data_IF_393816529751
#
_entry.id   IF_393816529751
#
_cell.length_a   1.000
_cell.length_b   1.000
_cell.length_c   1.000
_cell.angle_alpha   90.00
_cell.angle_beta   90.00
_cell.angle_gamma   90.00
#
_symmetry.space_group_name_H-M   'P 1'
#
loop_
_entity.id
_entity.type
_entity.pdbx_description
1 polymer ?
#
# COMPACT_ATOMS: atom_id res chain seq x y z
N UNK A 1 -28.92 1.01 -15.29
CA UNK A 1 -28.43 1.29 -14.19
C UNK A 1 -27.14 1.46 -14.44
N UNK A 2 -26.17 2.05 -13.72
CA UNK A 2 -24.60 2.71 -13.76
C UNK A 2 -24.45 1.90 -12.59
N UNK A 3 -23.09 1.13 -13.02
CA UNK A 3 -22.74 0.22 -12.25
C UNK A 3 -21.07 0.91 -11.52
N UNK A 4 -21.29 0.72 -10.36
CA UNK A 4 -20.43 0.86 -9.24
C UNK A 4 -19.21 0.40 -8.81
N UNK A 5 -19.47 -0.95 -9.25
CA UNK A 5 -18.09 -1.80 -8.94
C UNK A 5 -17.07 -2.07 -9.96
N UNK A 6 -16.63 -0.70 -10.26
CA UNK A 6 -15.10 -0.35 -11.40
C UNK A 6 -14.23 0.70 -11.17
N UNK A 7 -14.33 0.77 -9.49
CA UNK A 7 -13.55 1.96 -8.97
C UNK A 7 -11.62 1.54 -9.18
N UNK A 8 -11.32 0.18 -8.86
CA UNK A 8 -10.21 0.34 -9.45
C UNK A 8 -9.97 0.42 -10.87
N UNK A 9 -10.60 -0.50 -12.43
CA UNK A 9 -10.58 0.05 -13.06
C UNK A 9 -10.93 1.54 -13.79
N UNK A 10 -11.23 1.96 -13.25
CA UNK A 10 -11.75 3.55 -13.47
C UNK A 10 -10.74 4.89 -12.59
N UNK A 11 -9.65 3.88 -11.94
CA UNK A 11 -9.39 4.94 -10.95
C UNK A 11 -9.32 5.75 -10.14
N UNK A 12 -10.67 5.24 -9.38
CA UNK A 12 -11.46 5.86 -8.80
C UNK A 12 -10.79 6.16 -7.04
N UNK A 13 -10.00 6.70 -6.60
CA UNK A 13 -9.71 6.88 -5.86
C UNK A 13 -9.97 7.78 -4.95
N UNK A 14 -10.05 7.86 -2.84
CA UNK A 14 -10.44 8.74 -2.02
C UNK A 14 -9.76 9.77 -2.29
N UNK A 15 -9.97 11.19 -2.57
CA UNK A 15 -9.73 12.43 -1.82
C UNK A 15 -8.93 12.68 -0.77
N UNK A 16 -9.88 12.25 -0.16
CA UNK A 16 -9.83 12.30 1.69
C UNK A 16 -8.68 11.74 2.61
N UNK A 17 -7.81 11.30 1.84
CA UNK A 17 -6.47 10.48 2.53
C UNK A 17 -5.17 10.88 2.34
N UNK A 18 -4.29 10.99 2.92
CA UNK A 18 -3.25 12.26 2.90
C UNK A 18 -1.71 11.51 3.89
N UNK A 19 -0.56 11.44 3.31
CA UNK A 19 0.26 11.11 3.69
C UNK A 19 1.32 11.89 5.21
N UNK A 20 1.59 11.52 6.43
CA UNK A 20 1.33 12.15 7.23
C UNK A 20 3.03 11.44 8.32
N UNK A 21 3.75 12.43 8.76
CA UNK A 21 4.62 12.41 9.48
C UNK A 21 4.27 12.04 10.79
N UNK A 22 3.88 10.78 11.20
CA UNK A 22 3.83 10.26 12.83
C UNK A 22 4.70 10.64 13.90
N UNK A 23 5.81 10.55 13.74
CA UNK A 23 6.77 11.42 14.94
C UNK A 23 7.70 9.52 15.09
N UNK A 24 6.90 8.89 15.12
CA UNK A 24 7.07 7.54 15.97
C UNK A 24 7.68 6.10 15.18
N UNK A 25 6.47 6.04 13.82
CA UNK A 25 6.48 5.11 12.81
C UNK A 25 7.27 5.55 11.41
N UNK A 26 7.86 6.15 11.42
CA UNK A 26 8.01 7.31 10.18
C UNK A 26 6.58 8.08 9.13
N UNK A 27 6.36 8.00 8.01
CA UNK A 27 5.43 8.11 7.90
C UNK A 27 3.97 7.76 7.67
N UNK A 28 3.26 7.67 8.07
CA UNK A 28 1.35 7.36 8.03
C UNK A 28 0.81 7.87 6.90
N UNK A 29 -0.39 7.03 6.65
CA UNK A 29 -1.64 7.34 5.70
C UNK A 29 -2.56 7.42 6.94
N UNK A 30 -3.54 8.93 6.76
CA UNK A 30 -4.63 9.44 7.62
C UNK A 30 -5.68 9.89 6.79
N UNK A 31 -7.01 9.88 7.50
CA UNK A 31 -8.04 10.61 6.74
C UNK A 31 -8.35 12.03 6.59
N UNK A 32 -8.43 12.80 5.71
CA UNK A 32 -8.45 13.90 6.11
C UNK A 32 -10.28 14.67 6.23
N UNK A 33 -11.03 14.06 6.35
CA UNK A 33 -12.04 13.97 6.64
C UNK A 33 -12.87 12.44 6.90
N UNK A 34 -14.51 12.47 7.41
CA UNK A 34 -15.09 11.29 7.95
C UNK A 34 -15.16 10.23 6.53
N UNK A 35 -14.45 9.15 7.07
CA UNK A 35 -14.93 8.09 5.87
C UNK A 35 -15.35 7.12 6.35
N UNK A 36 -17.11 6.75 5.48
CA UNK A 36 -17.96 5.63 5.94
C UNK A 36 -17.36 4.55 5.45
N UNK A 37 -17.81 3.65 6.62
CA UNK A 37 -17.63 1.86 6.23
C UNK A 37 -17.63 1.69 5.00
N UNK A 38 -16.76 0.86 4.57
CA UNK A 38 -16.98 0.11 3.07
C UNK A 38 -16.59 1.03 2.30
N UNK A 39 -16.11 2.06 2.18
CA UNK A 39 -15.45 2.95 1.35
C UNK A 39 -14.04 2.94 0.73
N UNK A 40 -14.25 2.67 -0.40
CA UNK A 40 -12.98 2.04 -1.23
C UNK A 40 -12.57 3.52 -1.28
N UNK A 41 -10.68 2.88 -0.89
CA UNK A 41 -9.92 4.12 -0.89
C UNK A 41 -8.47 3.98 -1.62
N UNK A 42 -7.54 3.32 -2.05
CA UNK A 42 -6.75 3.23 -3.00
C UNK A 42 -6.58 2.03 -3.36
N UNK A 43 -5.58 1.36 -4.17
CA UNK A 43 -5.27 0.57 -5.31
C UNK A 43 -3.65 0.59 -4.01
N UNK A 44 -3.16 -0.87 -3.62
CA UNK A 44 -1.70 -0.67 -3.41
C UNK A 44 -1.44 -1.54 -4.27
N UNK A 45 -0.14 -0.61 -5.04
CA UNK A 45 0.56 -0.60 -6.15
C UNK A 45 1.60 -0.65 -5.99
N UNK A 46 2.35 -1.70 -6.50
CA UNK A 46 3.91 -2.18 -6.99
C UNK A 46 4.50 -2.42 -7.95
N UNK A 47 5.74 -3.04 -8.28
CA UNK A 47 6.30 -4.17 -8.93
C UNK A 47 5.62 -5.29 -8.56
N UNK A 48 5.00 -6.21 -9.38
CA UNK A 48 5.11 -7.58 -9.09
C UNK A 48 6.11 -8.54 -9.32
N UNK A 49 6.22 -9.27 -8.40
CA UNK A 49 7.81 -9.75 -8.57
C UNK A 49 7.52 -11.16 -7.97
N UNK A 50 8.36 -12.67 -7.94
CA UNK A 50 8.28 -13.74 -7.59
C UNK A 50 8.74 -13.17 -6.03
N UNK A 51 8.27 -14.17 -5.32
CA UNK A 51 8.55 -14.58 -4.18
C UNK A 51 10.50 -14.46 -4.30
N UNK A 52 10.74 -15.53 -4.46
CA UNK A 52 12.25 -15.82 -4.23
C UNK A 52 12.89 -14.26 -4.92
N UNK A 53 12.64 -13.37 -5.80
CA UNK A 53 13.13 -12.31 -6.52
C UNK A 53 12.66 -10.63 -5.36
N UNK A 54 12.04 -11.20 -4.90
CA UNK A 54 11.87 -10.46 -3.36
C UNK A 54 12.51 -10.62 -2.37
N UNK A 55 12.66 -11.92 -2.10
CA UNK A 55 13.96 -12.25 -0.95
C UNK A 55 15.26 -11.91 -1.58
N UNK A 56 15.79 -12.04 -2.66
CA UNK A 56 16.84 -11.49 -3.21
C UNK A 56 17.21 -9.98 -3.09
N UNK A 57 16.39 -9.37 -3.30
CA UNK A 57 16.43 -7.17 -3.04
C UNK A 57 16.23 -7.15 -1.69
N UNK A 58 15.26 -8.17 -1.06
CA UNK A 58 15.45 -7.97 0.84
C UNK A 58 16.93 -8.34 0.83
N UNK A 59 17.84 -9.38 0.60
CA UNK A 59 19.22 -9.44 1.17
C UNK A 59 19.74 -8.65 0.60
N UNK A 60 19.57 -8.31 -0.57
CA UNK A 60 21.13 -7.30 -1.37
C UNK A 60 20.54 -6.01 -1.52
N UNK A 61 19.38 -5.72 -1.74
CA UNK A 61 19.18 -3.97 -1.68
C UNK A 61 18.35 -3.27 -0.70
N UNK A 62 17.89 -4.33 0.26
CA UNK A 62 17.32 -3.90 1.67
C UNK A 62 17.36 -3.88 2.76
N UNK A 63 18.97 -4.63 2.58
CA UNK A 63 19.11 -5.10 3.91
C UNK A 63 19.35 -4.23 4.87
N UNK A 64 19.48 -2.68 4.55
CA UNK A 64 19.59 -2.09 5.52
C UNK A 64 18.27 -1.19 5.78
N UNK A 65 17.20 -1.57 4.98
CA UNK A 65 16.11 -0.80 5.20
C UNK A 65 15.38 -0.96 6.95
N UNK A 66 14.74 0.01 7.30
CA UNK A 66 13.81 -0.17 8.57
C UNK A 66 12.48 -0.55 8.19
N UNK A 67 11.96 0.08 6.91
CA UNK A 67 10.98 0.32 6.53
C UNK A 67 10.52 -1.09 5.22
N UNK A 68 9.67 -1.96 5.47
CA UNK A 68 8.97 -2.45 4.68
C UNK A 68 7.76 -2.74 3.58
N UNK A 69 8.33 -2.36 2.64
CA UNK A 69 6.98 -2.06 1.41
C UNK A 69 6.80 -3.13 0.78
N UNK A 70 5.75 -3.90 0.94
CA UNK A 70 5.35 -5.25 0.43
C UNK A 70 4.32 -5.42 0.59
N UNK A 71 3.57 -6.66 -0.15
CA UNK A 71 2.32 -7.32 0.01
C UNK A 71 1.92 -8.43 -0.77
N UNK A 72 1.83 -9.69 -0.15
CA UNK A 72 1.56 -10.74 -1.23
C UNK A 72 0.29 -10.67 -2.11
N UNK A 73 0.87 -11.28 -2.82
CA UNK A 73 -0.31 -11.10 -4.18
C UNK A 73 -0.96 -12.36 -4.21
N UNK A 74 -0.22 -13.51 -4.58
CA UNK A 74 -0.51 -14.92 -4.55
C UNK A 74 0.24 -15.59 -3.85
N UNK A 75 0.22 -16.97 -3.93
CA UNK A 75 1.00 -18.04 -3.36
C UNK A 75 2.64 -17.46 -3.81
N UNK A 76 3.19 -17.13 -5.06
CA UNK A 76 4.63 -16.81 -5.48
C UNK A 76 4.65 -16.02 -6.02
N UNK A 77 3.82 -14.81 -5.90
CA UNK A 77 4.11 -12.95 -6.34
C UNK A 77 3.85 -12.30 -5.18
N UNK A 78 4.39 -11.39 -5.26
CA UNK A 78 4.33 -10.00 -3.92
C UNK A 78 4.52 -8.75 -5.34
N UNK A 79 3.77 -8.18 -4.22
CA UNK A 79 3.38 -6.78 -4.70
C UNK A 79 4.82 -5.92 -3.97
N UNK A 80 5.80 -5.48 -4.37
CA UNK A 80 7.30 -4.48 -3.85
C UNK A 80 6.84 -3.34 -4.44
N UNK A 81 6.69 -2.99 -3.60
CA UNK A 81 6.67 -1.14 -3.44
C UNK A 81 7.59 -0.48 -2.91
N UNK A 82 8.74 -0.81 -2.60
CA UNK A 82 9.65 -0.26 -2.46
C UNK A 82 10.48 1.14 -3.18
N UNK A 83 10.22 1.12 -4.23
CA UNK A 83 10.45 1.37 -5.50
C UNK A 83 9.89 2.48 -6.36
N UNK A 84 8.69 2.10 -6.03
CA UNK A 84 7.54 2.00 -7.03
C UNK A 84 5.89 1.91 -6.40
N UNK A 85 5.72 2.83 -6.18
CA UNK A 85 3.84 2.67 -5.26
C UNK A 85 3.19 3.82 -5.49
N UNK A 86 2.40 3.62 -4.90
CA UNK A 86 0.71 4.14 -4.25
C UNK A 86 0.78 4.60 -3.30
N UNK A 87 0.09 6.07 -2.53
CA UNK A 87 0.30 6.28 -1.50
C UNK A 87 -0.45 5.50 -0.05
N UNK A 88 -0.52 3.92 -0.32
CA UNK A 88 -1.28 3.00 0.05
C UNK A 88 -0.25 2.63 0.68
N UNK A 89 1.31 2.59 0.27
CA UNK A 89 2.16 2.05 1.11
C UNK A 89 2.53 2.41 2.84
N UNK A 90 2.06 3.45 2.73
CA UNK A 90 2.26 4.60 3.99
C UNK A 90 1.18 4.01 5.12
N UNK A 91 0.32 2.62 4.33
CA UNK A 91 -0.62 2.46 5.76
C UNK A 91 0.42 1.63 6.60
N UNK A 92 0.28 2.55 8.26
CA UNK A 92 1.07 1.48 8.81
C UNK A 92 0.29 0.39 9.31
N UNK A 93 0.78 -0.64 10.13
CA UNK A 93 0.00 -1.27 11.02
C UNK A 93 -0.25 -1.39 12.44
N UNK A 94 -1.73 -1.86 12.83
CA UNK A 94 -1.96 -2.14 14.07
C UNK A 94 -2.78 -3.18 14.43
N UNK A 95 -2.45 -3.47 15.35
CA UNK A 95 -2.95 -4.60 15.92
C UNK A 95 -4.46 -4.88 15.82
N UNK A 96 -5.30 -3.14 15.89
CA UNK A 96 -7.00 -3.39 15.59
C UNK A 96 -6.81 -2.35 14.40
N UNK A 97 -6.74 -2.85 13.06
CA UNK A 97 -7.07 -1.93 11.93
C UNK A 97 -8.78 -2.12 11.77
#
# INVERSE_FOLDING_TARGET
>A
VKCSNQKIRKNQWCKHVDVFDTSKYGQGLRAMAPIAKGTFLCEYVGEIITEERFHERMANLYSKDEHHYTMKLTQNLVIDAYRMGSIARFANHSCSP
#
